data_IF_027677374627
#
_entry.id   IF_027677374627
#
_cell.length_a   1.000
_cell.length_b   1.000
_cell.length_c   1.000
_cell.angle_alpha   90.00
_cell.angle_beta   90.00
_cell.angle_gamma   90.00
#
_symmetry.space_group_name_H-M   'P 1'
#
loop_
_entity.id
_entity.type
_entity.pdbx_description
1 polymer ?
#
# COMPACT_ATOMS: atom_id res chain seq x y z
N UNK A 1 -8.42 -7.20 24.68
CA UNK A 1 -6.96 -7.37 25.40
C UNK A 1 -6.88 -8.73 24.38
N UNK A 2 -5.90 -7.87 23.31
CA UNK A 2 -5.29 -8.86 21.87
C UNK A 2 -4.13 -9.40 22.40
N UNK A 3 -4.49 -10.97 22.38
CA UNK A 3 -3.16 -11.79 22.62
C UNK A 3 -2.19 -11.42 21.88
N UNK A 4 -1.02 -11.43 22.48
CA UNK A 4 -0.01 -11.75 21.53
C UNK A 4 0.47 -12.43 21.51
N UNK A 5 0.70 -13.43 20.11
CA UNK A 5 0.93 -14.73 19.48
C UNK A 5 2.43 -14.76 20.09
N UNK A 6 2.95 -15.72 20.75
CA UNK A 6 3.98 -16.10 21.56
C UNK A 6 5.07 -15.52 19.55
N UNK A 7 6.54 -15.13 19.70
CA UNK A 7 7.42 -15.14 19.01
C UNK A 7 7.75 -16.46 19.23
N UNK A 8 8.55 -17.11 17.73
CA UNK A 8 8.91 -18.43 17.76
C UNK A 8 10.89 -17.95 17.86
N UNK A 9 10.97 -18.69 18.71
CA UNK A 9 12.45 -18.55 18.73
C UNK A 9 13.57 -18.99 17.64
N UNK A 10 13.04 -19.98 16.92
CA UNK A 10 13.78 -20.26 15.82
C UNK A 10 13.55 -20.11 14.78
N UNK A 11 12.14 -18.93 14.37
CA UNK A 11 12.22 -18.46 13.41
C UNK A 11 12.74 -16.97 13.70
N UNK A 12 12.74 -16.46 14.72
CA UNK A 12 13.51 -15.23 15.29
C UNK A 12 15.45 -16.21 14.75
N UNK A 13 15.80 -16.49 15.18
CA UNK A 13 17.27 -16.94 15.22
C UNK A 13 17.40 -16.86 13.62
N UNK A 14 16.41 -17.63 12.72
CA UNK A 14 16.99 -17.71 11.49
C UNK A 14 17.10 -16.08 11.11
N UNK A 15 15.74 -15.59 11.38
CA UNK A 15 15.72 -13.90 10.87
C UNK A 15 17.36 -13.18 10.90
N UNK A 16 17.88 -13.20 12.42
CA UNK A 16 18.61 -12.65 12.84
C UNK A 16 20.54 -13.24 11.93
N UNK A 17 19.99 -14.27 12.06
CA UNK A 17 21.45 -15.37 10.74
C UNK A 17 21.40 -14.78 9.51
N UNK A 18 20.49 -14.50 9.14
CA UNK A 18 20.13 -13.94 7.42
C UNK A 18 20.47 -12.22 7.80
N UNK A 19 20.09 -11.87 8.90
CA UNK A 19 19.73 -10.03 8.69
C UNK A 19 18.78 -9.73 8.17
N UNK A 20 17.67 -10.44 8.26
CA UNK A 20 16.74 -10.22 7.38
C UNK A 20 16.12 -8.49 7.62
N UNK A 21 15.95 -7.77 7.23
CA UNK A 21 15.62 -5.92 7.30
C UNK A 21 13.78 -6.47 7.38
N UNK A 22 12.98 -7.46 6.92
CA UNK A 22 11.46 -7.56 7.29
C UNK A 22 11.57 -8.11 8.48
N UNK A 23 11.96 -7.89 9.68
CA UNK A 23 11.59 -8.43 10.97
C UNK A 23 12.18 -7.42 11.77
N UNK A 24 13.06 -6.18 11.14
CA UNK A 24 13.45 -5.30 12.31
C UNK A 24 11.68 -4.52 12.47
N UNK A 25 11.64 -4.67 13.91
CA UNK A 25 10.44 -3.82 14.50
C UNK A 25 9.29 -4.84 15.11
N UNK A 26 9.51 -6.30 14.37
CA UNK A 26 8.79 -7.19 15.12
C UNK A 26 9.10 -8.01 16.23
N UNK A 27 10.79 -7.88 16.36
CA UNK A 27 10.90 -8.23 17.60
C UNK A 27 12.73 -7.56 17.83
N UNK A 28 13.54 -7.76 19.22
CA UNK A 28 14.30 -7.42 19.20
C UNK A 28 15.07 -8.57 19.74
N UNK A 29 16.46 -8.42 19.61
CA UNK A 29 17.60 -9.64 19.72
C UNK A 29 18.26 -8.96 20.70
N UNK A 30 17.87 -9.42 22.33
CA UNK A 30 18.79 -9.18 23.55
C UNK A 30 19.84 -9.90 23.17
N UNK A 31 20.60 -9.63 23.59
CA UNK A 31 22.53 -10.48 23.89
C UNK A 31 22.59 -10.08 25.55
N UNK A 32 22.47 -11.11 26.17
CA UNK A 32 22.63 -11.30 27.53
C UNK A 32 24.10 -10.79 28.38
N UNK A 33 25.06 -11.61 27.64
CA UNK A 33 26.33 -11.28 28.05
C UNK A 33 26.63 -9.71 27.68
N UNK A 34 26.26 -9.25 26.62
CA UNK A 34 26.68 -7.68 26.16
C UNK A 34 26.00 -6.84 27.26
N UNK A 35 24.87 -7.08 27.41
CA UNK A 35 23.27 -6.57 27.97
C UNK A 35 23.20 -5.37 26.90
N UNK A 36 23.09 -6.13 25.92
CA UNK A 36 22.79 -4.97 24.49
C UNK A 36 21.69 -5.64 23.59
N UNK A 37 20.58 -5.38 23.09
CA UNK A 37 19.46 -5.53 22.74
C UNK A 37 19.68 -4.74 21.12
N UNK A 38 19.27 -5.23 19.61
CA UNK A 38 19.38 -4.84 18.40
C UNK A 38 18.29 -5.46 17.94
N UNK A 39 18.57 -4.85 16.52
CA UNK A 39 17.25 -5.05 15.69
C UNK A 39 17.79 -6.51 14.79
N UNK A 40 17.10 -7.72 14.31
CA UNK A 40 17.28 -8.67 13.63
C UNK A 40 18.07 -8.42 12.75
N UNK A 41 18.39 -7.30 11.72
CA UNK A 41 19.13 -7.07 10.74
C UNK A 41 20.87 -6.27 11.48
N UNK A 42 20.71 -6.27 12.58
CA UNK A 42 22.19 -5.86 12.95
C UNK A 42 23.05 -6.50 12.38
N UNK A 43 23.95 -5.30 11.60
CA UNK A 43 25.26 -5.83 11.34
C UNK A 43 26.63 -6.42 12.06
N UNK A 44 26.05 -5.81 13.52
CA UNK A 44 26.91 -6.60 14.15
C UNK A 44 27.19 -8.16 14.27
N UNK A 45 28.35 -8.83 14.98
CA UNK A 45 29.01 -9.89 15.15
C UNK A 45 27.88 -10.66 15.39
N UNK A 46 27.43 -12.31 15.25
CA UNK A 46 26.55 -12.74 15.64
C UNK A 46 27.13 -13.36 17.01
N UNK A 47 26.20 -12.98 18.22
CA UNK A 47 26.39 -13.14 19.13
C UNK A 47 26.14 -14.95 18.93
N UNK A 48 26.76 -15.46 20.60
CA UNK A 48 26.25 -17.07 20.22
C UNK A 48 25.04 -16.99 20.82
N UNK A 49 24.60 -18.22 20.08
CA UNK A 49 23.07 -18.69 20.20
C UNK A 49 22.46 -18.57 21.63
N UNK A 50 23.53 -19.30 22.85
CA UNK A 50 23.16 -19.84 24.16
C UNK A 50 22.47 -18.31 24.89
N UNK A 51 23.74 -17.03 24.47
CA UNK A 51 23.10 -15.71 25.40
C UNK A 51 22.39 -14.39 24.32
N UNK A 52 21.09 -15.40 23.51
CA UNK A 52 20.51 -14.77 23.10
C UNK A 52 19.34 -15.13 23.61
N UNK A 53 18.28 -13.65 23.78
CA UNK A 53 17.00 -13.75 24.05
C UNK A 53 16.17 -12.84 23.16
N UNK A 54 15.06 -13.01 22.61
CA UNK A 54 14.52 -12.20 21.86
C UNK A 54 13.05 -11.86 22.71
N UNK A 55 12.63 -10.53 22.61
CA UNK A 55 11.47 -9.66 23.19
C UNK A 55 10.92 -9.00 21.91
N UNK A 56 9.27 -8.50 22.53
CA UNK A 56 8.82 -8.15 21.26
C UNK A 56 8.81 -6.81 21.01
N UNK A 57 9.66 -6.28 22.10
CA UNK A 57 10.05 -4.91 21.51
C UNK A 57 11.13 -4.08 22.36
N UNK A 58 11.54 -2.97 21.97
CA UNK A 58 13.31 -2.63 23.42
C UNK A 58 12.13 -2.09 24.53
N UNK A 59 10.81 -2.24 24.73
CA UNK A 59 10.88 -1.67 25.99
C UNK A 59 10.80 -2.77 26.92
N UNK A 60 10.66 -3.98 26.42
CA UNK A 60 10.32 -5.43 27.23
C UNK A 60 12.33 -6.03 27.23
N UNK A 61 13.02 -5.77 26.33
CA UNK A 61 14.57 -5.70 26.64
C UNK A 61 14.56 -4.91 27.61
N UNK A 62 14.28 -3.23 27.89
CA UNK A 62 15.10 -2.79 28.94
C UNK A 62 14.46 -3.17 30.02
N UNK A 63 12.76 -3.72 30.32
CA UNK A 63 12.68 -4.66 31.69
C UNK A 63 13.49 -5.39 31.72
N UNK A 64 14.40 -6.44 30.91
CA UNK A 64 15.36 -7.18 30.73
C UNK A 64 16.62 -6.70 31.16
N UNK A 65 16.81 -5.07 31.83
CA UNK A 65 17.96 -4.85 32.07
C UNK A 65 18.96 -4.80 30.60
N UNK A 66 18.17 -4.43 29.08
CA UNK A 66 19.08 -4.81 28.23
C UNK A 66 18.86 -2.82 27.98
N UNK A 67 20.34 -2.50 26.92
CA UNK A 67 20.38 -0.95 26.52
C UNK A 67 20.25 -1.38 24.87
N UNK A 68 19.95 -0.23 24.16
CA UNK A 68 19.84 -0.14 23.30
C UNK A 68 21.21 0.06 22.30
N UNK A 69 21.42 -0.99 21.37
CA UNK A 69 22.58 -1.08 20.38
C UNK A 69 23.00 0.56 19.66
N UNK A 70 24.20 0.52 20.13
CA UNK A 70 24.37 2.49 19.27
C UNK A 70 24.47 2.09 18.19
N UNK A 71 25.13 0.80 17.46
CA UNK A 71 25.13 0.72 15.96
C UNK A 71 24.08 0.67 15.00
N UNK A 72 23.39 -0.01 15.33
CA UNK A 72 21.60 -0.23 15.11
C UNK A 72 20.50 1.12 15.03
N UNK A 73 20.70 1.23 16.27
CA UNK A 73 19.50 2.18 16.84
C UNK A 73 18.59 1.59 16.95
N UNK A 74 17.73 0.46 17.44
CA UNK A 74 17.10 -0.30 17.11
C UNK A 74 15.24 0.65 17.78
N UNK A 75 15.25 1.53 18.39
CA UNK A 75 14.63 2.20 19.38
C UNK A 75 14.31 3.27 17.89
N UNK A 76 15.38 3.79 17.22
CA UNK A 76 15.22 4.83 16.30
C UNK A 76 14.43 4.47 15.14
N UNK A 77 13.80 3.04 15.08
CA UNK A 77 13.14 3.17 13.58
C UNK A 77 11.38 2.89 14.54
N UNK A 78 11.04 2.84 14.96
CA UNK A 78 10.41 3.42 15.79
C UNK A 78 9.72 4.89 16.02
N UNK A 79 10.90 5.61 16.30
CA UNK A 79 10.64 6.78 16.46
C UNK A 79 10.73 7.21 15.54
N UNK A 80 11.31 7.14 14.44
CA UNK A 80 11.44 7.26 13.13
C UNK A 80 10.20 7.81 12.42
N UNK A 81 9.42 6.40 12.55
CA UNK A 81 7.99 6.48 11.95
C UNK A 81 6.90 6.91 12.32
N UNK A 82 7.09 7.03 14.12
CA UNK A 82 6.18 8.07 15.29
C UNK A 82 6.68 9.39 14.15
N UNK A 83 7.32 9.97 14.00
CA UNK A 83 7.78 11.45 14.06
C UNK A 83 7.25 11.48 12.59
N UNK A 84 7.47 10.58 11.80
CA UNK A 84 6.91 10.72 10.35
C UNK A 84 5.58 10.96 10.57
N UNK A 85 4.79 10.33 10.88
CA UNK A 85 3.44 10.30 10.96
C UNK A 85 2.80 11.83 11.82
N UNK A 86 3.52 11.82 12.97
CA UNK A 86 3.36 13.11 13.98
C UNK A 86 3.56 14.22 12.65
N UNK A 87 4.53 14.03 11.72
CA UNK A 87 4.50 15.02 10.77
C UNK A 87 3.52 15.66 9.61
N UNK A 88 2.89 14.11 9.70
CA UNK A 88 1.72 14.27 8.43
C UNK A 88 0.90 14.82 9.01
N UNK A 89 0.51 14.23 10.28
CA UNK A 89 -0.41 15.29 11.05
C UNK A 89 -0.77 16.13 11.17
N UNK A 90 0.67 16.67 11.61
CA UNK A 90 0.75 18.53 11.64
C UNK A 90 0.19 19.29 10.31
N UNK A 91 0.84 18.75 9.06
CA UNK A 91 0.67 19.16 7.91
C UNK A 91 -0.80 19.32 7.63
N UNK A 92 -1.59 17.98 8.18
CA UNK A 92 -3.25 17.93 7.80
C UNK A 92 -4.03 18.67 8.51
N UNK A 93 -3.72 18.85 9.69
CA UNK A 93 -4.47 19.88 10.48
C UNK A 93 -4.06 21.53 9.54
N UNK A 94 -3.25 21.89 9.76
CA UNK A 94 -3.24 23.32 9.32
C UNK A 94 -3.69 23.93 8.40
N UNK A 95 -3.75 24.85 8.22
CA UNK A 95 -4.04 25.79 7.12
C UNK A 95 -3.77 26.29 6.51
N UNK A 96 -2.19 26.73 6.75
CA UNK A 96 -0.87 27.36 6.11
C UNK A 96 0.38 26.16 6.47
N UNK A 97 0.72 25.42 5.55
CA UNK A 97 1.58 24.64 5.68
C UNK A 97 3.11 24.74 6.75
N UNK A 98 2.65 24.42 7.85
CA UNK A 98 4.36 24.17 8.38
C UNK A 98 5.49 24.18 7.85
N UNK A 99 6.32 25.13 7.85
CA UNK A 99 7.78 25.02 7.73
C UNK A 99 8.61 23.45 8.07
N UNK A 100 9.79 23.51 7.20
CA UNK A 100 10.53 22.20 7.93
C UNK A 100 11.25 22.09 8.93
N UNK A 101 11.45 23.23 9.55
CA UNK A 101 12.44 23.38 10.71
C UNK A 101 11.06 23.13 11.85
N UNK A 102 9.82 23.93 11.48
CA UNK A 102 8.68 23.50 12.81
C UNK A 102 8.27 21.90 13.05
N UNK A 103 8.28 21.39 11.76
CA UNK A 103 8.04 19.82 11.96
C UNK A 103 9.31 19.17 12.30
N UNK A 104 10.33 19.15 12.08
CA UNK A 104 11.86 19.10 12.50
C UNK A 104 12.00 19.23 14.45
N UNK A 105 11.71 20.15 14.39
CA UNK A 105 11.99 20.15 15.81
C UNK A 105 10.47 19.84 16.96
N UNK A 106 9.66 19.54 16.39
CA UNK A 106 8.19 18.80 16.93
C UNK A 106 8.25 17.20 16.88
N UNK A 107 9.47 17.00 16.07
CA UNK A 107 10.21 15.44 15.55
C UNK A 107 11.48 15.47 16.31
N UNK A 108 12.11 16.21 17.22
CA UNK A 108 13.15 16.05 17.95
C UNK A 108 14.63 15.75 16.67
N UNK A 109 14.48 16.20 15.67
CA UNK A 109 15.29 16.19 14.54
C UNK A 109 15.76 17.61 13.95
N UNK A 110 17.05 17.51 13.29
CA UNK A 110 17.43 18.53 12.78
C UNK A 110 16.75 18.13 10.93
N UNK A 111 16.45 20.00 10.51
CA UNK A 111 15.72 19.94 9.50
C UNK A 111 16.05 18.77 8.32
N UNK A 112 17.62 18.84 8.25
CA UNK A 112 18.18 18.24 7.06
C UNK A 112 17.75 16.71 7.84
N UNK A 113 17.94 16.21 8.62
CA UNK A 113 17.84 14.86 8.66
C UNK A 113 16.50 14.62 8.64
N UNK A 114 15.35 14.93 9.37
CA UNK A 114 14.00 14.89 8.97
C UNK A 114 13.35 15.35 7.53
N UNK A 115 14.16 15.82 7.22
CA UNK A 115 13.92 16.24 5.57
C UNK A 115 13.94 14.46 5.01
N UNK A 116 15.16 14.23 4.82
CA UNK A 116 15.52 12.64 4.72
C UNK A 116 14.80 11.49 5.13
N UNK A 117 14.57 11.51 6.19
CA UNK A 117 13.40 10.72 7.03
C UNK A 117 12.51 10.50 6.35
N UNK A 118 11.83 11.65 6.40
CA UNK A 118 10.53 11.87 5.72
C UNK A 118 10.22 11.23 4.42
N UNK A 119 11.24 12.00 3.19
CA UNK A 119 11.41 11.46 2.03
C UNK A 119 11.66 9.80 1.80
N UNK A 120 12.62 9.10 2.33
CA UNK A 120 12.53 7.71 2.72
C UNK A 120 11.44 6.97 3.28
N UNK A 121 10.61 7.68 4.03
CA UNK A 121 9.49 7.34 4.27
C UNK A 121 7.84 6.95 3.48
N UNK A 122 7.77 8.25 2.90
CA UNK A 122 7.02 8.78 1.98
C UNK A 122 6.85 9.01 0.65
N UNK A 123 7.99 8.96 0.09
CA UNK A 123 8.63 8.82 -1.12
C UNK A 123 8.55 10.69 -1.21
N UNK A 124 8.49 11.25 -0.61
CA UNK A 124 8.08 13.12 -0.77
C UNK A 124 8.73 14.22 0.56
N UNK A 125 9.06 15.22 -0.16
CA UNK A 125 9.45 16.08 1.11
C UNK A 125 8.27 16.43 1.87
N UNK A 126 8.79 16.95 2.72
CA UNK A 126 7.37 17.52 3.54
C UNK A 126 6.85 18.52 3.14
N UNK A 127 7.38 19.50 2.32
CA UNK A 127 7.47 21.05 1.27
C UNK A 127 5.95 20.40 0.13
N UNK A 128 6.24 19.07 -0.32
CA UNK A 128 5.90 18.49 -1.67
C UNK A 128 4.58 17.85 -1.20
N UNK A 129 4.42 16.84 0.08
CA UNK A 129 3.86 16.52 0.72
C UNK A 129 2.03 17.79 1.16
N UNK A 130 2.77 18.66 1.73
CA UNK A 130 2.01 19.49 2.17
C UNK A 130 1.29 20.63 0.53
N UNK A 131 1.99 20.73 -0.08
CA UNK A 131 1.31 21.42 -1.30
C UNK A 131 0.10 20.38 -1.96
N UNK A 132 0.71 18.80 -2.26
CA UNK A 132 -0.16 18.29 -2.92
C UNK A 132 -1.69 18.22 -2.02
N UNK A 133 -1.56 18.25 -0.85
CA UNK A 133 -2.72 18.50 0.44
C UNK A 133 -3.63 19.40 -0.03
N UNK A 134 -2.85 20.70 -0.46
CA UNK A 134 -3.46 22.40 -0.44
C UNK A 134 -4.29 22.01 -1.57
N UNK A 135 -3.51 21.59 -3.08
CA UNK A 135 -4.29 21.23 -4.21
C UNK A 135 -5.43 20.82 -4.29
N UNK A 136 -5.82 19.90 -3.13
CA UNK A 136 -7.24 18.69 -2.97
C UNK A 136 -8.02 19.14 -2.33
N UNK A 137 -7.39 20.37 -1.20
CA UNK A 137 -9.03 20.94 -0.46
C UNK A 137 -9.14 22.33 -1.21
N UNK A 138 -8.38 22.55 -2.62
CA UNK A 138 -8.67 23.89 -3.45
C UNK A 138 -9.68 22.98 -4.52
N UNK A 139 -9.73 21.50 -4.98
CA UNK A 139 -10.43 20.72 -5.77
C UNK A 139 -11.86 20.46 -5.43
N UNK A 140 -11.74 19.99 -3.93
CA UNK A 140 -12.80 20.02 -2.79
C UNK A 140 -14.32 21.48 -2.90
N UNK A 141 -13.42 22.56 -3.05
CA UNK A 141 -14.53 23.89 -3.02
C UNK A 141 -15.16 24.03 -4.28
N UNK A 142 -14.63 23.15 -5.74
CA UNK A 142 -15.10 23.45 -6.93
C UNK A 142 -16.00 22.75 -7.57
N UNK A 143 -16.43 21.61 -6.41
CA UNK A 143 -17.20 20.25 -6.89
C UNK A 143 -18.60 20.43 -6.75
N UNK A 144 -18.92 21.64 -6.41
CA UNK A 144 -20.71 21.85 -6.06
C UNK A 144 -21.42 22.05 -6.92
N UNK A 145 -21.47 21.45 -8.50
CA UNK A 145 -22.60 21.62 -9.33
C UNK A 145 -23.15 19.88 -9.66
N UNK A 146 -24.37 19.77 -9.40
CA UNK A 146 -25.37 18.81 -9.86
C UNK A 146 -25.08 17.85 -11.37
N UNK A 147 -25.16 16.29 -10.34
CA UNK A 147 -25.83 15.63 -11.98
C UNK A 147 -25.63 14.02 -10.83
N UNK A 148 -25.56 13.39 -9.56
CA UNK A 148 -24.68 12.71 -9.39
C UNK A 148 -26.25 12.03 -8.68
N UNK A 149 -27.25 12.15 -8.77
CA UNK A 149 -28.77 12.09 -7.77
C UNK A 149 -29.01 10.36 -7.84
N UNK A 150 -29.01 10.26 -8.79
CA UNK A 150 -29.85 8.62 -10.02
C UNK A 150 -29.16 7.68 -9.19
N UNK A 151 -27.97 7.45 -8.84
CA UNK A 151 -27.31 6.29 -8.56
C UNK A 151 -27.25 5.77 -7.06
N UNK A 152 -27.67 7.31 -5.95
CA UNK A 152 -27.30 7.01 -4.76
C UNK A 152 -28.32 6.65 -4.45
N UNK A 153 -29.46 6.75 -4.52
CA UNK A 153 -31.54 5.84 -4.51
C UNK A 153 -31.53 4.79 -3.94
N UNK A 154 -30.82 3.83 -4.75
CA UNK A 154 -30.63 2.31 -4.83
C UNK A 154 -29.75 1.67 -3.49
N UNK A 155 -29.25 2.52 -3.17
CA UNK A 155 -28.30 1.48 -2.56
C UNK A 155 -28.42 1.92 -1.02
N UNK A 156 -29.70 2.84 -0.35
CA UNK A 156 -30.19 2.93 0.55
C UNK A 156 -29.36 4.31 1.35
N UNK A 157 -29.01 4.80 0.91
CA UNK A 157 -28.25 6.03 1.67
C UNK A 157 -29.62 7.33 1.56
N UNK A 158 -29.73 7.70 2.31
CA UNK A 158 -30.72 8.96 2.86
C UNK A 158 -29.55 10.10 2.54
N UNK A 159 -29.92 10.59 1.78
CA UNK A 159 -28.80 11.70 1.83
C UNK A 159 -27.11 12.15 1.88
N UNK A 160 -27.01 12.71 0.86
CA UNK A 160 -25.33 12.50 -0.09
C UNK A 160 -24.38 13.03 1.66
N UNK A 161 -24.85 13.93 2.02
CA UNK A 161 -24.08 14.99 2.89
C UNK A 161 -23.12 14.27 3.77
N UNK A 162 -23.21 12.98 4.90
CA UNK A 162 -22.44 12.38 6.05
C UNK A 162 -21.58 11.33 5.47
N UNK A 163 -21.25 10.87 4.32
CA UNK A 163 -19.81 10.03 4.31
C UNK A 163 -19.05 10.74 3.54
N UNK A 164 -18.89 11.71 3.09
CA UNK A 164 -17.71 12.51 2.79
C UNK A 164 -16.43 12.86 3.71
N UNK A 165 -16.76 12.41 5.48
CA UNK A 165 -16.29 13.12 5.73
C UNK A 165 -14.89 11.77 6.08
N UNK A 166 -15.07 10.87 5.33
CA UNK A 166 -13.58 9.46 6.00
C UNK A 166 -13.70 9.16 5.07
N UNK A 167 -12.00 9.42 4.40
CA UNK A 167 -11.50 8.02 4.30
C UNK A 167 -10.11 8.64 3.38
N UNK A 168 -8.50 8.24 3.75
CA UNK A 168 -7.84 8.09 2.85
C UNK A 168 -7.60 7.66 1.50
N UNK A 169 -7.86 8.83 0.44
CA UNK A 169 -7.59 8.12 -0.52
C UNK A 169 -6.11 7.90 -1.08
N UNK A 170 -6.10 6.43 -1.72
CA UNK A 170 -4.88 5.77 -2.79
C UNK A 170 -4.96 7.02 -4.16
N UNK A 171 -4.15 7.59 -4.55
CA UNK A 171 -3.91 8.54 -5.56
C UNK A 171 -5.04 9.07 -6.54
N UNK A 172 -4.42 10.22 -6.81
CA UNK A 172 -5.28 11.31 -7.97
C UNK A 172 -6.95 11.94 -7.90
N UNK A 173 -7.14 12.74 -7.74
CA UNK A 173 -8.52 13.48 -7.95
C UNK A 173 -9.32 12.42 -8.57
N UNK A 174 -10.83 12.65 -9.19
CA UNK A 174 -11.93 11.72 -9.71
C UNK A 174 -12.37 12.65 -11.02
N UNK A 175 -11.60 13.53 -11.29
CA UNK A 175 -11.48 14.70 -12.25
C UNK A 175 -10.91 14.06 -13.82
N UNK A 176 -9.67 13.44 -13.93
CA UNK A 176 -9.00 13.17 -15.23
C UNK A 176 -9.91 11.99 -15.60
N UNK A 177 -10.06 10.87 -14.70
CA UNK A 177 -11.16 9.87 -15.24
C UNK A 177 -11.84 9.73 -16.14
N UNK A 178 -12.98 10.94 -15.27
CA UNK A 178 -14.25 11.78 -15.49
C UNK A 178 -14.55 12.15 -17.12
N UNK A 179 -13.43 13.08 -17.48
CA UNK A 179 -12.83 13.04 -18.62
C UNK A 179 -12.85 12.60 -19.57
N UNK A 180 -12.29 11.29 -19.55
CA UNK A 180 -11.71 10.46 -20.36
C UNK A 180 -10.30 10.51 -20.88
N UNK A 181 -9.84 11.05 -19.65
CA UNK A 181 -7.74 11.32 -19.40
C UNK A 181 -7.48 12.68 -20.31
N UNK A 182 -8.38 13.25 -20.54
CA UNK A 182 -7.90 14.67 -20.73
C UNK A 182 -6.42 15.37 -20.09
N UNK A 183 -5.78 15.71 -20.54
CA UNK A 183 -4.42 16.11 -20.20
C UNK A 183 -3.15 15.16 -19.71
N UNK A 184 -3.43 14.31 -19.50
CA UNK A 184 -2.97 13.14 -19.16
C UNK A 184 -2.10 12.26 -20.28
N UNK A 185 -1.00 11.92 -20.15
CA UNK A 185 0.00 11.15 -20.76
C UNK A 185 0.12 9.64 -20.24
N UNK A 186 -0.61 8.68 -20.83
CA UNK A 186 -0.36 7.44 -20.79
C UNK A 186 0.71 6.84 -21.61
N UNK A 187 1.49 6.42 -20.72
CA UNK A 187 2.65 5.21 -21.50
C UNK A 187 1.88 3.76 -21.45
N UNK A 188 2.05 2.90 -22.40
CA UNK A 188 1.42 1.52 -22.40
C UNK A 188 2.55 0.88 -23.47
N UNK A 189 2.62 -0.47 -22.77
CA UNK A 189 3.24 -1.52 -23.53
C UNK A 189 2.57 -2.91 -23.18
N UNK A 190 2.61 -3.79 -24.01
CA UNK A 190 2.19 -5.09 -23.93
C UNK A 190 3.33 -5.89 -23.14
N UNK A 191 3.03 -6.56 -22.60
CA UNK A 191 4.33 -8.03 -21.98
C UNK A 191 3.98 -8.97 -21.84
N UNK A 192 5.20 -9.84 -22.21
CA UNK A 192 4.51 -11.05 -22.12
C UNK A 192 5.12 -11.57 -20.47
N UNK A 193 3.62 -12.78 -20.14
CA UNK A 193 3.95 -13.25 -18.77
C UNK A 193 3.87 -14.55 -19.05
N UNK A 194 4.40 -15.33 -17.92
CA UNK A 194 3.93 -17.19 -18.24
C UNK A 194 2.07 -17.04 -18.25
N UNK A 195 1.57 -16.34 -17.50
CA UNK A 195 0.18 -16.14 -17.34
C UNK A 195 -0.79 -16.00 -19.05
N UNK A 196 -0.03 -15.13 -19.65
CA UNK A 196 -0.20 -14.84 -20.98
C UNK A 196 -0.31 -13.50 -21.26
N UNK A 197 -0.16 -12.87 -22.31
CA UNK A 197 0.04 -11.23 -22.85
C UNK A 197 -0.93 -10.39 -21.67
N UNK A 198 0.00 -9.12 -21.12
CA UNK A 198 -0.08 -8.34 -20.45
C UNK A 198 -0.11 -6.87 -20.71
N UNK A 199 -1.77 -6.15 -20.67
CA UNK A 199 -1.18 -4.58 -21.18
C UNK A 199 -0.72 -3.72 -19.57
N UNK A 200 -0.13 -3.25 -19.78
CA UNK A 200 0.58 -2.16 -18.44
C UNK A 200 0.67 -0.73 -19.00
N UNK A 201 -0.35 -0.14 -18.32
CA UNK A 201 -0.37 1.54 -18.91
C UNK A 201 -0.25 2.13 -17.28
N UNK A 202 0.46 3.27 -17.30
CA UNK A 202 1.07 4.47 -16.16
C UNK A 202 0.96 5.87 -17.02
N UNK A 203 0.53 6.42 -15.64
CA UNK A 203 0.68 7.92 -15.67
C UNK A 203 2.07 8.48 -15.22
N UNK A 204 2.29 9.53 -15.32
CA UNK A 204 3.19 10.51 -14.46
C UNK A 204 3.24 10.42 -12.66
N UNK A 205 1.83 9.66 -12.24
CA UNK A 205 1.72 8.88 -11.06
C UNK A 205 2.20 7.34 -10.45
N UNK A 206 2.06 6.65 -11.56
CA UNK A 206 2.26 5.28 -11.07
C UNK A 206 1.11 4.50 -12.11
N UNK A 207 0.96 3.18 -11.91
CA UNK A 207 0.15 1.66 -12.94
C UNK A 207 -1.14 2.46 -12.90
N UNK A 208 -1.87 2.58 -14.04
CA UNK A 208 -3.60 3.07 -14.02
C UNK A 208 -3.98 1.99 -14.68
N UNK A 209 -3.36 0.94 -15.78
CA UNK A 209 -3.98 -0.13 -15.76
C UNK A 209 -3.06 -1.48 -16.15
N UNK A 210 -3.85 -2.11 -15.90
CA UNK A 210 -2.93 -3.42 -15.88
C UNK A 210 -4.00 -4.94 -15.72
N UNK A 211 -3.59 -5.56 -17.22
CA UNK A 211 -4.87 -6.23 -17.10
C UNK A 211 -4.73 -7.37 -18.45
N UNK A 212 -4.62 -8.75 -18.20
CA UNK A 212 -4.72 -9.16 -19.36
C UNK A 212 -5.57 -9.20 -20.67
N UNK A 213 -4.49 -10.33 -21.57
CA UNK A 213 -5.77 -9.79 -23.02
C UNK A 213 -5.92 -8.89 -23.52
N UNK A 214 -6.15 -7.30 -22.99
CA UNK A 214 -6.01 -6.26 -23.22
C UNK A 214 -4.66 -5.61 -24.23
N UNK A 215 -5.29 -5.01 -25.28
CA UNK A 215 -4.13 -3.98 -25.90
C UNK A 215 -4.03 -2.69 -26.05
N UNK A 216 -3.86 -1.65 -27.17
CA UNK A 216 -4.24 -0.56 -27.10
C UNK A 216 -5.75 0.24 -27.10
N UNK A 217 -6.48 -0.75 -27.79
CA UNK A 217 -8.11 -0.44 -28.10
C UNK A 217 -8.70 -0.47 -26.83
N UNK A 218 -8.28 -1.24 -25.83
CA UNK A 218 -8.81 -1.41 -24.41
C UNK A 218 -8.58 0.02 -23.71
N UNK A 219 -7.36 0.42 -24.22
CA UNK A 219 -6.75 1.69 -23.53
C UNK A 219 -7.30 3.09 -23.78
N UNK A 220 -7.82 3.38 -25.31
CA UNK A 220 -8.14 4.20 -26.39
C UNK A 220 -9.58 4.05 -26.14
N UNK A 221 -10.43 3.42 -25.67
CA UNK A 221 -12.22 2.96 -25.23
C UNK A 221 -11.86 3.71 -24.01
N UNK A 222 -11.27 3.73 -23.09
CA UNK A 222 -11.12 4.30 -21.97
C UNK A 222 -10.92 5.44 -21.42
N UNK A 223 -9.96 5.60 -22.30
CA UNK A 223 -9.57 7.43 -21.57
C UNK A 223 -9.11 7.91 -23.28
N UNK A 224 -10.25 7.96 -24.18
CA UNK A 224 -10.47 8.61 -25.15
C UNK A 224 -9.96 9.84 -25.52
N UNK A 225 -9.31 10.69 -24.63
CA UNK A 225 -8.86 11.74 -24.16
C UNK A 225 -7.69 12.47 -23.93
N UNK A 226 -7.11 10.83 -23.70
CA UNK A 226 -5.73 11.00 -23.40
C UNK A 226 -4.73 10.52 -24.25
N UNK A 227 -3.39 11.03 -23.92
CA UNK A 227 -2.49 11.21 -24.96
C UNK A 227 -1.80 9.52 -24.60
N UNK A 228 -1.55 8.82 -25.49
CA UNK A 228 -0.84 7.59 -25.41
C UNK A 228 0.14 7.09 -26.17
N UNK A 229 1.27 6.94 -25.50
CA UNK A 229 2.29 6.69 -25.77
C UNK A 229 2.52 5.30 -25.66
N UNK A 230 3.48 4.69 -26.79
CA UNK A 230 3.59 2.96 -26.91
C UNK A 230 5.23 3.39 -26.10
N UNK A 231 5.73 2.05 -24.72
CA UNK A 231 6.90 2.42 -23.83
C UNK A 231 7.72 3.79 -24.17
N UNK A 232 9.16 3.26 -23.78
CA UNK A 232 10.00 4.50 -23.12
C UNK A 232 11.31 3.58 -22.54
N UNK A 233 12.25 4.50 -22.55
CA UNK A 233 13.38 4.22 -21.79
C UNK A 233 13.02 3.85 -20.29
N UNK A 234 12.26 5.24 -19.55
CA UNK A 234 11.85 5.53 -18.36
C UNK A 234 11.32 4.40 -18.12
N UNK A 235 9.96 4.10 -19.07
CA UNK A 235 9.32 2.80 -18.63
C UNK A 235 9.45 1.45 -18.62
N UNK A 236 10.70 1.14 -19.30
CA UNK A 236 11.30 -0.91 -19.00
C UNK A 236 11.91 -0.97 -17.67
N UNK A 237 12.18 -0.26 -16.84
CA UNK A 237 12.18 -0.78 -15.40
C UNK A 237 11.00 -0.73 -14.68
N UNK A 238 9.78 -0.19 -15.14
CA UNK A 238 8.23 -0.06 -14.89
C UNK A 238 7.73 -1.37 -15.12
N UNK A 239 8.05 -1.75 -16.22
CA UNK A 239 7.87 -2.70 -16.72
C UNK A 239 8.37 -3.98 -16.31
N UNK A 240 9.52 -4.25 -15.91
CA UNK A 240 10.24 -4.88 -15.25
C UNK A 240 9.93 -5.41 -14.35
N UNK A 241 9.59 -4.52 -13.66
CA UNK A 241 9.01 -4.66 -12.01
C UNK A 241 7.76 -4.86 -12.60
N UNK A 242 6.52 -4.61 -13.05
CA UNK A 242 5.35 -4.85 -13.41
C UNK A 242 5.46 -6.87 -13.48
N UNK A 243 6.61 -7.36 -14.51
CA UNK A 243 6.50 -8.71 -14.70
C UNK A 243 7.09 -9.29 -13.48
N UNK A 244 7.68 -9.04 -12.73
CA UNK A 244 8.50 -9.50 -11.74
C UNK A 244 7.68 -9.91 -10.66
N UNK A 245 6.32 -8.45 -10.65
CA UNK A 245 4.67 -9.05 -9.48
C UNK A 245 4.17 -9.72 -10.22
N UNK A 246 4.07 -10.29 -11.58
CA UNK A 246 3.26 -11.12 -11.43
C UNK A 246 3.78 -12.62 -11.89
N UNK A 247 4.95 -12.99 -11.99
CA UNK A 247 5.68 -14.29 -12.15
C UNK A 247 5.75 -14.55 -10.14
N UNK A 248 6.24 -13.31 -9.79
CA UNK A 248 6.44 -13.95 -7.87
C UNK A 248 4.75 -13.07 -7.14
N UNK A 249 3.77 -13.11 -7.25
CA UNK A 249 2.72 -12.01 -6.78
C UNK A 249 3.09 -11.92 -5.49
N UNK A 250 2.78 -10.89 -4.96
CA UNK A 250 2.74 -10.34 -3.43
C UNK A 250 4.38 -9.82 -2.77
N UNK A 251 5.19 -9.48 -3.76
CA UNK A 251 6.41 -8.27 -4.26
C UNK A 251 5.71 -7.17 -4.77
N UNK A 252 4.92 -6.40 -4.75
CA UNK A 252 4.67 -5.64 -5.31
C UNK A 252 4.63 -3.94 -5.15
N UNK A 253 4.82 -4.20 -3.20
CA UNK A 253 4.15 -2.84 -2.28
C UNK A 253 5.04 -1.55 -3.07
N UNK A 254 6.20 -1.93 -3.81
CA UNK A 254 7.30 -0.37 -4.00
C UNK A 254 6.76 0.25 -5.46
N UNK A 255 5.38 -0.11 -6.02
CA UNK A 255 5.14 -0.02 -7.54
C UNK A 255 3.85 0.83 -7.10
N UNK A 256 4.07 2.10 -7.78
CA UNK A 256 2.94 3.59 -7.57
C UNK A 256 2.02 3.25 -8.07
N UNK A 257 0.60 3.21 -7.54
CA UNK A 257 -0.39 3.26 -8.23
C UNK A 257 -1.47 4.31 -8.47
N UNK A 258 -1.51 4.28 -9.65
CA UNK A 258 -2.63 5.59 -10.14
C UNK A 258 -4.11 5.15 -10.45
N UNK A 259 -5.28 4.91 -9.13
CA UNK A 259 -6.27 3.64 -9.64
C UNK A 259 -6.85 5.26 -9.27
N UNK A 260 -8.60 5.58 -9.23
CA UNK A 260 -9.59 5.83 -9.24
C UNK A 260 -10.81 5.21 -8.91
N UNK A 261 -11.39 5.80 -8.00
CA UNK A 261 -12.86 4.73 -7.92
C UNK A 261 -13.82 5.17 -7.12
N UNK A 262 -15.17 4.92 -6.71
CA UNK A 262 -15.88 5.14 -5.99
C UNK A 262 -15.10 5.13 -4.36
N UNK A 263 -15.88 5.94 -3.35
CA UNK A 263 -15.25 5.89 -1.88
C UNK A 263 -15.47 4.11 -1.60
N UNK A 264 -16.29 3.83 -2.04
CA UNK A 264 -16.56 2.64 -1.75
C UNK A 264 -15.56 1.48 -2.18
N UNK A 265 -15.25 1.60 -3.42
CA UNK A 265 -14.26 0.82 -3.99
C UNK A 265 -13.00 1.25 -4.05
N UNK A 266 -12.28 2.19 -3.42
CA UNK A 266 -11.23 2.62 -3.02
C UNK A 266 -10.87 1.88 -1.76
N UNK A 267 -11.98 1.78 -0.68
CA UNK A 267 -12.28 0.95 0.52
C UNK A 267 -12.09 -0.49 0.20
N UNK A 268 -12.46 -1.10 -0.52
CA UNK A 268 -12.39 -2.32 -0.97
C UNK A 268 -11.18 -2.66 -1.59
N UNK A 269 -10.55 -1.87 -2.18
CA UNK A 269 -9.09 -2.28 -2.96
C UNK A 269 -7.91 -1.58 -2.22
N UNK A 270 -8.26 -1.29 -0.73
CA UNK A 270 -7.33 -1.04 -0.02
C UNK A 270 -7.39 -2.34 1.07
N UNK A 271 -8.44 -3.24 1.49
CA UNK A 271 -8.51 -4.23 1.76
C UNK A 271 -8.05 -5.28 1.25
N UNK A 272 -8.54 -5.46 -0.34
CA UNK A 272 -7.45 -6.34 -1.26
C UNK A 272 -6.03 -6.35 -0.81
N UNK A 273 -5.43 -5.53 -0.54
CA UNK A 273 -3.97 -5.07 -0.47
C UNK A 273 -3.79 -5.68 0.59
N UNK A 274 -4.66 -5.31 1.66
CA UNK A 274 -4.28 -5.63 3.28
C UNK A 274 -4.17 -7.00 3.29
N UNK A 275 -4.61 -8.17 2.02
CA UNK A 275 -4.81 -9.79 2.69
C UNK A 275 -3.16 -10.00 1.80
N UNK A 276 -2.29 -10.52 3.33
CA UNK A 276 -1.22 -11.35 2.88
C UNK A 276 -1.16 -12.31 1.65
N UNK A 277 -0.03 -12.40 0.61
CA UNK A 277 0.38 -13.60 -0.18
C UNK A 277 0.08 -14.80 0.44
N UNK A 278 -0.75 -16.01 -0.37
CA UNK A 278 -1.12 -17.21 -0.11
C UNK A 278 -1.73 -17.07 1.13
N UNK A 279 -2.59 -15.76 1.38
CA UNK A 279 -3.61 -15.88 2.01
C UNK A 279 -5.12 -15.80 1.42
N UNK A 280 -6.39 -15.98 1.46
CA UNK A 280 -7.60 -15.97 0.98
C UNK A 280 -8.50 -15.01 2.24
N UNK A 281 -9.64 -14.31 1.55
CA UNK A 281 -10.26 -13.57 2.17
C UNK A 281 -11.79 -13.70 1.27
N UNK A 282 -13.07 -13.87 1.70
CA UNK A 282 -14.07 -14.21 1.31
C UNK A 282 -15.27 -12.85 1.10
N UNK A 283 -15.77 -12.61 0.26
CA UNK A 283 -16.90 -11.49 -0.24
C UNK A 283 -17.20 -11.09 1.23
N UNK A 284 -17.57 -11.82 1.79
CA UNK A 284 -18.29 -11.52 3.05
C UNK A 284 -17.51 -10.80 4.40
N UNK A 285 -16.01 -11.47 4.35
CA UNK A 285 -15.29 -11.22 5.12
C UNK A 285 -14.95 -9.90 4.54
N UNK A 286 -14.68 -9.31 3.48
CA UNK A 286 -13.87 -7.78 2.67
C UNK A 286 -15.09 -7.00 2.96
N UNK A 287 -16.53 -7.32 3.15
CA UNK A 287 -17.74 -6.43 3.14
C UNK A 287 -17.65 -5.96 5.06
N UNK A 288 -17.24 -6.68 5.74
CA UNK A 288 -17.19 -6.40 7.54
C UNK A 288 -16.46 -5.79 7.30
N UNK A 289 -14.96 -6.37 6.75
CA UNK A 289 -13.82 -5.39 7.07
C UNK A 289 -14.01 -4.00 6.39
N UNK A 290 -14.93 -3.46 5.53
CA UNK A 290 -14.92 -2.17 4.97
C UNK A 290 -16.16 -1.13 5.58
N UNK A 291 -16.85 -2.13 7.25
CA UNK A 291 -17.68 -1.69 8.04
C UNK A 291 -18.86 -1.66 7.02
N UNK A 292 -19.27 -2.62 6.40
CA UNK A 292 -20.53 -2.97 5.42
C UNK A 292 -20.82 -4.30 5.20
N UNK A 293 -20.92 -5.21 6.20
CA UNK A 293 -21.43 -6.62 6.22
C UNK A 293 -22.49 -7.28 5.29
N UNK A 294 -23.57 -6.56 5.26
CA UNK A 294 -24.51 -6.65 4.18
C UNK A 294 -23.94 -6.12 2.62
N UNK A 295 -22.95 -5.87 2.28
CA UNK A 295 -22.48 -5.19 0.99
C UNK A 295 -21.74 -6.23 0.05
N UNK A 296 -22.24 -7.34 0.52
CA UNK A 296 -21.30 -8.72 -0.39
C UNK A 296 -21.67 -8.30 -1.94
N UNK A 297 -22.22 -8.17 -2.98
CA UNK A 297 -22.62 -8.04 -4.03
C UNK A 297 -22.06 -6.68 -4.36
N UNK A 298 -22.18 -5.85 -3.75
CA UNK A 298 -21.27 -4.46 -3.74
C UNK A 298 -19.53 -4.54 -4.13
N UNK A 299 -19.06 -5.72 -2.75
CA UNK A 299 -17.96 -5.94 -2.50
C UNK A 299 -17.60 -6.49 -4.01
N UNK A 300 -18.21 -7.40 -4.48
CA UNK A 300 -18.03 -8.52 -5.82
C UNK A 300 -17.89 -7.58 -6.75
N UNK A 301 -18.65 -6.54 -7.00
CA UNK A 301 -18.42 -5.34 -7.85
C UNK A 301 -17.81 -4.61 -8.07
N UNK A 302 -17.12 -4.23 -6.84
CA UNK A 302 -15.84 -3.43 -6.34
C UNK A 302 -14.48 -4.15 -7.20
N UNK A 303 -14.64 -5.41 -6.62
CA UNK A 303 -13.46 -6.15 -6.75
C UNK A 303 -13.03 -6.22 -8.33
N UNK A 304 -14.37 -6.85 -8.87
CA UNK A 304 -14.10 -6.33 -10.78
C UNK A 304 -13.86 -5.71 -10.99
N UNK A 305 -14.30 -4.04 -10.72
CA UNK A 305 -13.84 -2.85 -11.37
C UNK A 305 -12.64 -2.36 -11.16
N UNK A 306 -11.26 -3.54 -10.33
CA UNK A 306 -9.71 -3.06 -10.27
C UNK A 306 -9.38 -2.97 -11.29
N UNK A 307 -9.21 -2.09 -11.71
CA UNK A 307 -7.94 -1.66 -12.89
C UNK A 307 -6.36 -1.85 -12.71
N UNK A 308 -5.91 -2.70 -12.04
CA UNK A 308 -4.74 -3.07 -11.66
C UNK A 308 -4.68 -4.36 -11.07
N UNK A 309 -4.85 -5.49 -12.36
CA UNK A 309 -4.70 -6.61 -11.93
C UNK A 309 -3.58 -7.18 -10.83
N UNK A 310 -3.26 -8.11 -9.97
CA UNK A 310 -2.08 -8.29 -9.27
C UNK A 310 -2.02 -7.51 -8.66
N UNK A 311 -2.09 -6.59 -8.97
CA UNK A 311 -0.81 -5.15 -7.75
C UNK A 311 -1.96 -4.68 -6.94
N UNK A 312 -3.37 -5.08 -7.14
CA UNK A 312 -4.39 -4.97 -6.06
C UNK A 312 -4.92 -6.33 -6.50
N UNK A 313 -4.51 -7.74 -5.67
CA UNK A 313 -4.77 -8.65 -5.48
C UNK A 313 -6.33 -9.27 -5.10
N UNK A 314 -7.18 -8.82 -5.87
CA UNK A 314 -8.51 -9.42 -6.59
C UNK A 314 -8.60 -10.87 -6.61
N UNK A 315 -7.52 -11.71 -6.95
CA UNK A 315 -7.62 -12.73 -7.27
C UNK A 315 -7.27 -13.35 -5.48
N UNK A 316 -7.44 -12.91 -4.47
CA UNK A 316 -6.77 -13.44 -3.12
C UNK A 316 -8.79 -13.36 -2.62
N UNK A 317 -9.72 -12.99 -3.71
CA UNK A 317 -11.64 -13.17 -2.74
C UNK A 317 -11.47 -14.43 -3.58
N UNK A 318 -12.38 -15.28 -2.33
CA UNK A 318 -12.81 -16.19 -2.79
C UNK A 318 -14.80 -16.25 -2.13
N UNK A 319 -15.35 -16.99 -2.76
CA UNK A 319 -16.60 -17.40 -1.93
C UNK A 319 -16.46 -18.03 -0.77
N UNK A 320 -17.95 -17.54 0.17
CA UNK A 320 -17.55 -18.54 1.56
C UNK A 320 -17.55 -19.97 1.78
N UNK A 321 -17.62 -20.22 0.72
CA UNK A 321 -17.94 -21.75 0.78
C UNK A 321 -15.99 -22.32 0.28
N UNK A 322 -15.18 -21.10 0.23
CA UNK A 322 -14.09 -21.60 -0.62
C UNK A 322 -13.58 -22.22 -1.80
N UNK A 323 -14.79 -21.73 -2.71
CA UNK A 323 -15.08 -22.06 -4.09
C UNK A 323 -14.26 -20.46 -4.60
N UNK A 324 -13.71 -20.58 -5.90
CA UNK A 324 -13.48 -19.66 -6.96
C UNK A 324 -14.13 -19.18 -7.34
N UNK A 325 -14.64 -18.08 -6.61
CA UNK A 325 -15.39 -16.48 -7.52
C UNK A 325 -15.03 -16.44 -8.92
N UNK A 326 -15.90 -15.75 -9.31
CA UNK A 326 -15.23 -15.11 -10.94
C UNK A 326 -14.14 -14.31 -10.66
N UNK A 327 -13.34 -14.15 -11.98
CA UNK A 327 -12.79 -12.98 -11.93
C UNK A 327 -12.33 -12.88 -13.51
N UNK A 328 -12.37 -11.75 -13.86
CA UNK A 328 -12.38 -10.83 -14.73
C UNK A 328 -11.81 -11.15 -15.62
N UNK A 329 -10.10 -12.21 -15.76
CA UNK A 329 -9.68 -12.75 -16.29
C UNK A 329 -9.45 -14.49 -16.82
N UNK A 330 -10.42 -14.52 -16.22
CA UNK A 330 -10.75 -16.58 -16.24
C UNK A 330 -10.59 -16.86 -14.99
N UNK A 331 -10.89 -18.22 -14.30
CA UNK A 331 -10.58 -18.86 -13.46
C UNK A 331 -9.31 -19.42 -13.45
N UNK A 332 -8.59 -19.96 -14.32
CA UNK A 332 -7.36 -20.33 -14.57
C UNK A 332 -6.65 -19.46 -14.52
N UNK A 333 -6.45 -18.12 -14.86
CA UNK A 333 -5.58 -17.06 -14.17
C UNK A 333 -5.49 -16.99 -12.56
N UNK A 334 -6.39 -16.91 -12.15
CA UNK A 334 -7.13 -16.70 -10.69
C UNK A 334 -6.18 -17.92 -9.97
N UNK A 335 -6.37 -19.22 -10.64
CA UNK A 335 -6.04 -19.98 -9.51
C UNK A 335 -4.52 -20.36 -9.57
N UNK A 336 -3.60 -19.82 -10.90
CA UNK A 336 -2.36 -19.92 -11.30
C UNK A 336 -1.43 -18.78 -9.98
N UNK A 337 -2.56 -17.81 -9.92
CA UNK A 337 -1.70 -16.53 -9.20
C UNK A 337 -2.07 -17.02 -7.45
N UNK A 338 -2.92 -17.94 -7.07
CA UNK A 338 -3.20 -18.40 -6.04
C UNK A 338 -2.01 -19.76 -5.70
N UNK A 339 -2.01 -20.16 -6.82
CA UNK A 339 -0.80 -21.75 -6.42
C UNK A 339 0.26 -21.01 -6.65
N UNK A 340 0.95 -19.66 -7.29
CA UNK A 340 2.22 -19.05 -7.00
C UNK A 340 2.82 -18.68 -5.31
N UNK A 341 1.70 -18.03 -5.07
CA UNK A 341 1.88 -17.17 -3.83
C UNK A 341 1.75 -18.60 -2.35
N UNK A 342 1.76 -19.70 -2.85
CA UNK A 342 1.73 -20.85 -2.19
C UNK A 342 2.83 -21.65 -2.36
N UNK A 343 3.71 -21.57 -3.28
CA UNK A 343 5.16 -21.96 -3.52
C UNK A 343 6.36 -21.49 -2.80
#
# INVERSE_FOLDING_TARGET
>A
MTTIQPLDPQACWQAVLARDRAWDGVFVTGVLTTGIYCRPSCAARHPARGNVRFFADGAQARAAGLRACLRCRPDDLARDAAAVAGAIAAIKAAETAPTLAALAAQAGYSPAHFQKLFTRHTGLSPAAYARALRQRRMGDVLAGAESVTEAIHEAGYGAPSRFYAESDRLGMAPSAWRNGGAGVTIRWAQVATSLGPMLVAATDKGVCRLSFGEGEDALRARFPQATLIAGGADFAALLDAVVDAVEVPGRADHIPLDVAGTAFQESVWRQLQAIPPGETRSYAQIAAAVGKPGAMRATGSANGANNVAVLIPCHRVVRSDGTLGGYAYGLEIKRQLLERERS
#
